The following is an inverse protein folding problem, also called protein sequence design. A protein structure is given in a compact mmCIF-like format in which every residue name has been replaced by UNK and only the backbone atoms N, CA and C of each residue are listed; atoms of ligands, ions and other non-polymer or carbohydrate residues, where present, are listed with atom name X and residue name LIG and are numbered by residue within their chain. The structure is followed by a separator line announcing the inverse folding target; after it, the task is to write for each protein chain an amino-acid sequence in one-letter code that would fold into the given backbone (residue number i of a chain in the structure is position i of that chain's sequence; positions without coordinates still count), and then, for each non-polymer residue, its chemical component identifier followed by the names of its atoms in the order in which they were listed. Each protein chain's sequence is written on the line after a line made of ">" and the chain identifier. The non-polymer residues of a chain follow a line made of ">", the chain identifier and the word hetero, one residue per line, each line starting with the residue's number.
data_IF_650743527553
#
_entry.id   IF_650743527553
#
_cell.length_a   1.000
_cell.length_b   1.000
_cell.length_c   1.000
_cell.angle_alpha   90.00
_cell.angle_beta   90.00
_cell.angle_gamma   90.00
#
_symmetry.space_group_name_H-M   'P 1'
#
loop_
_entity.id
_entity.type
_entity.pdbx_description
1 polymer ?
#
# COMPACT_ATOMS: atom_id res chain seq x y z
N UNK A 1 -9.36 -18.11 81.72
CA UNK A 1 -8.32 -19.80 81.61
C UNK A 1 -7.60 -19.21 80.73
N UNK A 2 -5.57 -20.24 80.24
CA UNK A 2 -5.18 -20.24 78.91
C UNK A 2 -5.81 -19.32 77.71
N UNK A 3 -4.86 -17.96 77.58
CA UNK A 3 -3.39 -18.14 76.45
C UNK A 3 -3.44 -18.63 75.18
N UNK A 4 -3.07 -18.02 74.24
CA UNK A 4 -1.74 -18.02 72.91
C UNK A 4 -2.53 -16.58 72.35
N UNK A 5 -1.71 -15.83 71.83
CA UNK A 5 -0.29 -15.33 71.18
C UNK A 5 -0.01 -16.49 70.16
N UNK A 6 0.58 -15.68 69.11
CA UNK A 6 1.95 -14.70 68.80
C UNK A 6 1.82 -14.40 67.67
N UNK A 7 2.20 -13.21 66.97
CA UNK A 7 3.51 -12.34 67.45
C UNK A 7 3.28 -10.63 66.23
N UNK A 8 4.42 -9.84 66.65
CA UNK A 8 4.49 -8.84 65.47
C UNK A 8 6.21 -8.80 65.28
N UNK A 9 6.68 -8.88 64.45
CA UNK A 9 8.11 -8.86 63.69
C UNK A 9 8.02 -8.22 62.03
N UNK A 10 8.89 -6.62 62.69
CA UNK A 10 9.02 -5.97 61.80
C UNK A 10 10.24 -6.19 60.82
N UNK A 11 10.56 -6.61 59.62
CA UNK A 11 11.87 -6.73 58.89
C UNK A 11 12.45 -5.47 58.19
N UNK A 12 13.30 -4.80 58.65
CA UNK A 12 14.18 -3.49 57.58
C UNK A 12 15.17 -3.90 56.94
N UNK A 13 15.01 -3.62 55.42
CA UNK A 13 16.29 -4.34 54.24
C UNK A 13 17.14 -3.12 54.65
N UNK A 14 17.97 -3.09 54.81
CA UNK A 14 19.20 -1.79 54.37
C UNK A 14 20.11 -2.17 53.06
N UNK A 15 19.97 -0.66 52.53
CA UNK A 15 20.45 -0.76 51.12
C UNK A 15 22.06 -1.03 51.04
N UNK A 16 22.71 -1.73 50.77
CA UNK A 16 23.77 -2.33 50.04
C UNK A 16 24.26 -1.79 48.64
N UNK A 17 25.31 -0.80 48.45
CA UNK A 17 25.70 -0.26 47.48
C UNK A 17 27.27 -0.90 46.69
N UNK A 18 26.86 -1.83 45.91
CA UNK A 18 28.15 -2.28 45.59
C UNK A 18 28.57 -2.10 44.13
N UNK A 19 29.59 -1.45 44.17
CA UNK A 19 30.65 -0.48 42.91
C UNK A 19 31.36 -1.99 42.40
N UNK A 20 31.10 -2.32 41.10
CA UNK A 20 31.74 -3.45 40.10
C UNK A 20 32.52 -2.87 38.83
N UNK A 21 33.64 -3.16 38.67
CA UNK A 21 34.55 -2.85 37.79
C UNK A 21 34.44 -3.22 36.18
N UNK A 22 34.90 -2.49 35.76
CA UNK A 22 34.48 -2.99 33.77
C UNK A 22 35.18 -4.57 33.08
N UNK A 23 34.70 -5.29 32.52
CA UNK A 23 35.31 -6.41 31.87
C UNK A 23 35.15 -6.09 30.72
N UNK A 24 36.24 -6.12 29.64
CA UNK A 24 36.16 -6.03 28.31
C UNK A 24 36.20 -7.69 27.91
N UNK A 25 35.17 -7.76 26.80
CA UNK A 25 35.52 -8.88 26.16
C UNK A 25 35.68 -10.75 26.37
N UNK A 26 35.20 -11.57 26.66
CA UNK A 26 35.42 -13.06 26.31
C UNK A 26 33.93 -13.44 25.11
N UNK A 27 34.49 -13.70 23.54
CA UNK A 27 33.32 -14.27 22.88
C UNK A 27 32.88 -15.97 23.32
N UNK A 28 31.74 -16.11 23.44
CA UNK A 28 31.26 -17.31 23.38
C UNK A 28 29.88 -17.68 22.42
N UNK A 29 29.61 -18.61 21.53
CA UNK A 29 28.87 -18.72 20.63
C UNK A 29 27.39 -18.50 21.05
N UNK A 30 26.43 -17.79 20.90
CA UNK A 30 25.04 -18.14 21.13
C UNK A 30 24.33 -17.94 19.93
N UNK A 31 24.33 -18.81 19.35
CA UNK A 31 23.84 -18.89 17.87
C UNK A 31 22.12 -18.45 18.12
N UNK A 32 21.89 -17.29 18.65
CA UNK A 32 20.21 -17.15 18.41
C UNK A 32 19.49 -17.33 16.78
N UNK A 33 18.42 -17.43 16.60
CA UNK A 33 17.69 -17.56 15.36
C UNK A 33 17.98 -16.41 14.56
N UNK A 34 17.82 -15.75 13.61
CA UNK A 34 18.67 -14.24 12.90
C UNK A 34 17.61 -13.56 13.11
N UNK A 35 17.89 -12.21 13.60
CA UNK A 35 17.02 -10.88 13.54
C UNK A 35 17.72 -10.26 12.50
N UNK A 36 17.23 -11.13 11.25
CA UNK A 36 17.86 -10.66 9.66
C UNK A 36 17.27 -8.90 9.79
N UNK A 37 18.31 -8.26 9.68
CA UNK A 37 17.82 -6.61 9.56
C UNK A 37 16.98 -6.79 7.95
N UNK A 38 16.38 -6.14 7.71
CA UNK A 38 15.68 -5.74 6.14
C UNK A 38 16.82 -5.32 5.53
N UNK A 39 17.23 -5.97 3.98
CA UNK A 39 18.21 -5.31 3.45
C UNK A 39 16.93 -3.87 2.92
N UNK A 40 17.21 -2.95 3.00
CA UNK A 40 16.54 -1.97 2.15
C UNK A 40 16.64 -2.71 0.52
N UNK A 41 15.16 -2.23 0.17
CA UNK A 41 14.45 -2.62 -1.27
C UNK A 41 15.65 -1.54 -2.36
N UNK A 42 16.29 -2.30 -3.07
CA UNK A 42 17.10 -1.26 -3.83
C UNK A 42 16.52 -0.33 -4.71
N UNK A 43 17.21 0.70 -4.99
CA UNK A 43 16.37 1.98 -5.16
C UNK A 43 16.05 1.33 -7.25
N UNK A 44 14.86 2.20 -7.23
CA UNK A 44 14.46 2.23 -8.72
C UNK A 44 15.69 2.82 -9.94
N UNK A 45 15.40 1.94 -10.97
CA UNK A 45 16.47 2.29 -11.80
C UNK A 45 15.62 3.12 -12.70
N UNK A 46 14.28 3.24 -12.62
CA UNK A 46 13.14 3.89 -13.28
C UNK A 46 11.85 3.47 -12.97
N UNK A 47 10.64 4.46 -13.86
CA UNK A 47 9.35 3.79 -13.68
C UNK A 47 8.83 3.86 -15.03
N UNK A 48 7.31 3.35 -14.93
CA UNK A 48 6.55 3.96 -16.11
C UNK A 48 5.38 4.08 -15.68
N UNK A 49 4.04 5.05 -16.38
CA UNK A 49 2.90 5.68 -16.06
C UNK A 49 2.03 4.57 -16.61
N UNK A 50 0.95 4.38 -16.27
CA UNK A 50 -0.42 4.36 -17.26
C UNK A 50 -0.34 4.77 -18.64
N UNK A 51 -0.66 3.92 -19.53
CA UNK A 51 -0.69 4.41 -20.85
C UNK A 51 -2.22 5.23 -20.86
N UNK A 52 -3.35 4.86 -20.13
CA UNK A 52 -4.84 5.33 -19.64
C UNK A 52 -5.19 5.84 -18.33
N UNK A 53 -5.82 6.50 -18.12
CA UNK A 53 -6.27 6.70 -16.87
C UNK A 53 -7.96 6.96 -16.76
N UNK A 54 -9.03 6.10 -16.22
CA UNK A 54 -10.24 6.33 -16.37
C UNK A 54 -10.99 6.31 -14.75
N UNK A 55 -12.00 7.32 -15.16
CA UNK A 55 -12.98 7.22 -13.35
C UNK A 55 -13.84 6.35 -13.68
N UNK A 56 -14.30 5.84 -13.10
CA UNK A 56 -15.73 4.39 -13.20
C UNK A 56 -16.73 4.81 -12.15
N UNK A 57 -17.67 5.25 -12.40
CA UNK A 57 -18.61 5.78 -11.39
C UNK A 57 -19.53 3.80 -10.99
N UNK A 58 -19.52 4.06 -9.84
CA UNK A 58 -20.35 2.60 -9.63
C UNK A 58 -21.86 2.59 -9.92
N UNK A 59 -22.54 4.00 -9.69
CA UNK A 59 -23.83 3.85 -9.70
C UNK A 59 -24.41 3.82 -11.00
N UNK A 60 -23.55 3.92 -11.88
CA UNK A 60 -24.45 3.45 -13.39
C UNK A 60 -23.59 3.22 -14.41
N UNK A 61 -22.49 2.56 -13.70
CA UNK A 61 -21.43 1.99 -13.88
C UNK A 61 -20.45 2.49 -15.73
N UNK A 62 -20.79 4.32 -16.04
CA UNK A 62 -20.18 5.33 -16.60
C UNK A 62 -18.51 5.06 -16.58
N UNK A 63 -17.84 5.39 -17.57
CA UNK A 63 -16.56 5.39 -17.86
C UNK A 63 -16.11 6.62 -18.01
N UNK A 64 -15.80 7.63 -17.29
CA UNK A 64 -15.25 8.74 -18.25
C UNK A 64 -13.21 8.30 -18.47
N UNK A 65 -12.94 8.77 -19.15
CA UNK A 65 -11.55 8.67 -19.98
C UNK A 65 -10.71 10.12 -20.59
N UNK A 66 -9.97 10.37 -20.40
CA UNK A 66 -9.01 11.30 -21.12
C UNK A 66 -9.12 12.07 -19.79
N UNK A 67 -9.25 11.70 -18.34
CA UNK A 67 -9.64 12.48 -17.11
C UNK A 67 -8.07 13.68 -16.48
N UNK A 68 -8.41 14.40 -16.60
CA UNK A 68 -7.28 14.92 -15.92
C UNK A 68 -6.90 14.92 -14.58
N UNK A 69 -7.72 14.13 -13.60
CA UNK A 69 -6.99 13.83 -12.52
C UNK A 69 -8.15 12.46 -12.56
N UNK A 70 -7.02 11.74 -11.09
CA UNK A 70 -7.72 9.67 -10.95
C UNK A 70 -8.63 10.77 -9.46
N UNK A 71 -9.50 9.52 -9.83
CA UNK A 71 -10.46 9.40 -8.38
C UNK A 71 -10.96 8.37 -8.03
N UNK A 72 -10.65 7.90 -6.50
CA UNK A 72 -11.51 7.05 -5.45
C UNK A 72 -12.17 7.79 -4.45
N UNK A 73 -13.36 7.71 -4.69
CA UNK A 73 -14.44 8.25 -3.88
C UNK A 73 -15.57 7.22 -3.40
N UNK A 74 -15.60 7.10 -1.67
CA UNK A 74 -17.12 6.70 -1.23
C UNK A 74 -17.04 7.38 -0.17
N UNK A 75 -18.52 7.73 -0.14
CA UNK A 75 -18.92 8.27 0.99
C UNK A 75 -20.82 8.19 1.12
N UNK A 76 -21.23 8.26 2.53
CA UNK A 76 -22.25 7.67 3.12
C UNK A 76 -23.82 8.53 2.62
N UNK A 77 -23.55 9.44 1.91
CA UNK A 77 -24.48 10.81 1.83
C UNK A 77 -24.54 11.08 0.51
N UNK A 78 -23.40 10.58 -0.11
CA UNK A 78 -23.23 10.81 -2.25
C UNK A 78 -24.77 9.73 -2.96
N UNK A 79 -25.38 8.82 -1.83
CA UNK A 79 -26.52 7.71 -2.21
C UNK A 79 -25.82 6.62 -3.05
N UNK A 80 -24.58 6.43 -2.55
CA UNK A 80 -23.74 5.22 -3.03
C UNK A 80 -23.20 5.30 -4.88
N UNK A 81 -22.85 6.36 -5.01
CA UNK A 81 -22.23 6.89 -5.95
C UNK A 81 -20.65 6.85 -5.75
N UNK A 82 -20.26 5.78 -5.45
CA UNK A 82 -18.42 5.42 -5.12
C UNK A 82 -18.24 5.73 -6.64
N UNK A 83 -16.67 6.32 -6.84
CA UNK A 83 -15.51 6.21 -7.56
C UNK A 83 -14.78 5.44 -7.80
N UNK A 84 -14.32 4.36 -8.79
CA UNK A 84 -12.75 4.46 -8.83
C UNK A 84 -12.33 4.62 -9.73
N UNK A 85 -10.77 4.28 -9.58
CA UNK A 85 -9.52 4.79 -10.77
C UNK A 85 -9.26 3.90 -11.90
N UNK A 86 -9.73 3.23 -12.73
CA UNK A 86 -9.32 2.37 -14.10
C UNK A 86 -7.63 2.74 -14.61
N UNK A 87 -6.93 1.93 -14.90
CA UNK A 87 -5.72 1.84 -15.20
C UNK A 87 -5.37 1.47 -15.91
N UNK A 88 -5.00 1.70 -17.28
CA UNK A 88 -3.73 0.71 -18.39
C UNK A 88 -2.55 0.84 -18.25
N UNK A 89 -1.31 -0.30 -18.39
CA UNK A 89 -0.31 0.23 -18.39
C UNK A 89 0.23 -0.69 -19.55
N UNK A 90 1.31 -0.06 -20.32
CA UNK A 90 2.00 -1.08 -21.74
C UNK A 90 3.39 -1.36 -20.88
N UNK A 91 4.06 -2.37 -21.04
CA UNK A 91 5.29 -2.40 -20.72
C UNK A 91 6.63 -1.89 -21.82
N UNK A 92 7.02 -0.88 -21.06
CA UNK A 92 8.19 -0.80 -22.26
C UNK A 92 9.59 -1.16 -22.34
N UNK A 93 10.60 -1.06 -23.81
CA UNK A 93 11.40 -2.02 -23.88
C UNK A 93 12.05 -1.99 -22.97
N UNK A 94 12.63 -1.01 -21.67
CA UNK A 94 13.61 -0.46 -21.33
C UNK A 94 13.23 -1.96 -19.76
N UNK A 95 11.98 -2.40 -19.59
CA UNK A 95 11.74 -3.28 -18.82
C UNK A 95 12.40 -4.71 -18.81
N UNK A 96 12.88 -5.29 -20.10
CA UNK A 96 13.60 -6.37 -20.40
C UNK A 96 14.31 -6.99 -19.75
N UNK A 97 13.84 -8.20 -18.96
CA UNK A 97 14.86 -8.53 -17.77
C UNK A 97 15.02 -8.20 -16.32
N UNK A 98 14.07 -7.22 -16.09
CA UNK A 98 13.99 -6.32 -14.82
C UNK A 98 13.34 -6.48 -14.35
N UNK A 99 12.90 -6.13 -12.40
CA UNK A 99 12.02 -6.71 -11.46
C UNK A 99 11.33 -5.46 -11.58
N UNK A 100 9.55 -5.58 -11.44
CA UNK A 100 8.97 -4.32 -11.49
C UNK A 100 8.53 -4.38 -10.31
N UNK A 101 7.67 -3.26 -10.02
CA UNK A 101 6.97 -3.30 -8.58
C UNK A 101 5.87 -2.20 -8.92
N UNK A 102 4.17 -2.54 -8.17
CA UNK A 102 3.39 -1.30 -8.63
C UNK A 102 3.86 -0.31 -7.19
N UNK A 103 3.77 0.98 -8.02
CA UNK A 103 3.89 1.72 -6.55
C UNK A 103 2.70 2.99 -6.80
N UNK A 104 2.38 3.88 -5.92
CA UNK A 104 1.75 5.04 -5.87
C UNK A 104 1.82 6.01 -5.47
N UNK A 105 1.70 7.28 -5.85
CA UNK A 105 2.83 8.03 -5.25
C UNK A 105 1.30 9.31 -5.56
N UNK A 106 1.53 10.07 -4.77
CA UNK A 106 0.55 11.36 -4.75
C UNK A 106 1.71 12.86 -4.62
N UNK A 107 1.44 14.23 -5.04
CA UNK A 107 2.08 15.02 -4.71
C UNK A 107 1.87 15.78 -3.61
N UNK A 108 1.87 17.07 -3.19
CA UNK A 108 1.32 18.21 -2.05
C UNK A 108 -0.29 18.61 -3.11
N UNK A 109 -0.26 18.47 -4.09
CA UNK A 109 -1.72 19.04 -4.28
C UNK A 109 -2.60 17.83 -4.20
N UNK A 110 -2.27 17.03 -3.81
CA UNK A 110 -3.59 15.26 -3.84
C UNK A 110 -4.80 16.03 -2.91
N UNK A 111 -6.05 15.78 -3.22
CA UNK A 111 -7.30 15.98 -2.20
C UNK A 111 -7.26 14.46 -1.11
N UNK A 112 -7.60 14.46 -0.34
CA UNK A 112 -7.37 13.22 1.10
C UNK A 112 -8.13 13.55 2.20
N UNK A 113 -9.74 12.93 1.92
CA UNK A 113 -10.11 12.78 3.08
C UNK A 113 -10.70 11.10 3.21
N UNK A 114 -11.43 11.30 4.74
CA UNK A 114 -11.94 9.81 4.76
C UNK A 114 -10.95 8.69 5.26
N UNK A 115 -10.84 7.33 4.57
CA UNK A 115 -10.10 6.58 5.62
C UNK A 115 -8.32 6.72 5.33
N UNK A 116 -7.85 7.23 3.33
CA UNK A 116 -7.30 7.61 2.76
C UNK A 116 -6.15 6.41 3.18
N UNK A 117 -7.32 5.19 2.09
CA UNK A 117 -6.43 3.93 2.01
C UNK A 117 -7.62 3.04 0.61
N UNK A 118 -6.30 2.78 -0.37
CA UNK A 118 -7.11 2.46 -1.51
C UNK A 118 -6.46 1.04 -1.95
N UNK A 119 -7.36 0.05 -1.92
CA UNK A 119 -7.07 -1.43 -2.52
C UNK A 119 -6.72 -1.39 -3.93
N UNK A 120 -6.07 -1.99 -4.53
CA UNK A 120 -5.41 -2.51 -5.45
C UNK A 120 -5.68 -3.59 -6.75
N UNK A 121 -6.76 -3.81 -7.22
CA UNK A 121 -7.36 -4.79 -8.21
C UNK A 121 -6.87 -5.41 -9.35
N UNK A 122 -6.27 -6.35 -9.99
CA UNK A 122 -6.37 -6.03 -11.59
C UNK A 122 -7.72 -6.80 -12.20
N UNK A 123 -7.51 -6.06 -13.35
CA UNK A 123 -8.98 -6.04 -14.52
C UNK A 123 -8.79 -7.14 -15.34
N UNK A 124 -9.43 -7.93 -15.75
CA UNK A 124 -9.38 -8.56 -16.98
C UNK A 124 -9.30 -8.53 -17.88
N UNK A 125 -9.57 -6.91 -18.37
CA UNK A 125 -9.48 -6.19 -19.58
C UNK A 125 -9.09 -4.38 -19.04
N UNK A 126 -8.14 -4.13 -19.91
CA UNK A 126 -8.05 -2.34 -20.26
C UNK A 126 -9.96 -2.05 -19.99
N UNK A 127 -10.16 -0.54 -19.59
CA UNK A 127 -11.23 0.02 -20.33
C UNK A 127 -11.68 0.09 -21.64
N UNK A 128 -12.67 -0.26 -21.96
CA UNK A 128 -13.56 -0.23 -23.35
C UNK A 128 -13.72 1.30 -24.09
N UNK A 129 -12.79 2.67 -23.50
CA UNK A 129 -12.93 3.74 -23.45
C UNK A 129 -14.26 4.22 -22.95
N UNK A 130 -15.47 5.09 -23.47
CA UNK A 130 -15.45 5.89 -22.34
C UNK A 130 -17.27 5.57 -22.56
N UNK A 131 -17.45 5.20 -21.42
CA UNK A 131 -19.16 4.46 -21.68
C UNK A 131 -20.13 5.56 -20.58
N UNK A 132 -21.38 5.66 -20.88
CA UNK A 132 -22.67 5.91 -20.44
C UNK A 132 -23.11 4.54 -19.41
N UNK A 133 -22.81 3.91 -19.34
CA UNK A 133 -23.63 2.46 -18.70
C UNK A 133 -23.03 1.09 -18.57
N UNK A 134 -23.19 0.29 -17.88
CA UNK A 134 -22.51 -0.68 -17.53
C UNK A 134 -21.67 -1.86 -17.79
N UNK A 135 -21.87 -1.97 -19.51
CA UNK A 135 -21.17 -2.89 -20.18
C UNK A 135 -19.95 -2.47 -20.97
N UNK A 136 -18.85 -3.35 -21.39
CA UNK A 136 -18.23 -4.05 -20.14
C UNK A 136 -18.20 -3.84 -18.82
N UNK A 137 -17.65 -2.42 -18.24
CA UNK A 137 -17.74 -1.61 -16.74
C UNK A 137 -16.05 -2.06 -16.70
N UNK A 138 -16.15 -2.01 -15.45
CA UNK A 138 -14.31 -1.53 -14.45
C UNK A 138 -13.58 -3.46 -14.73
N UNK A 139 -14.42 -4.26 -15.42
CA UNK A 139 -13.53 -5.46 -15.32
C UNK A 139 -12.96 -5.60 -14.10
N UNK A 140 -13.46 -5.81 -13.03
CA UNK A 140 -12.60 -5.89 -11.49
C UNK A 140 -12.22 -7.19 -11.73
N UNK A 141 -11.24 -7.66 -11.43
CA UNK A 141 -10.93 -9.19 -10.61
C UNK A 141 -9.59 -9.30 -9.45
N UNK A 142 -8.65 -9.60 -9.19
CA UNK A 142 -8.20 -10.21 -8.43
C UNK A 142 -7.38 -9.27 -7.28
N UNK A 143 -7.87 -8.70 -5.73
CA UNK A 143 -7.61 -7.99 -5.22
C UNK A 143 -5.87 -8.67 -4.91
N UNK A 144 -5.00 -7.54 -5.10
CA UNK A 144 -3.67 -7.78 -4.94
C UNK A 144 -2.95 -7.10 -3.44
N UNK A 145 -3.44 -6.24 -3.20
CA UNK A 145 -3.30 -5.63 -1.48
C UNK A 145 -3.74 -4.41 -1.57
N UNK A 146 -3.90 -3.55 -0.44
CA UNK A 146 -3.91 -2.39 0.55
C UNK A 146 -3.04 -1.41 0.73
N UNK A 147 -3.06 -0.05 0.18
CA UNK A 147 -2.24 0.40 0.89
C UNK A 147 -3.06 1.94 1.29
N UNK A 148 -2.13 2.45 2.32
CA UNK A 148 -2.50 3.48 3.01
C UNK A 148 -1.72 4.82 2.14
N UNK A 149 -2.75 5.86 2.11
CA UNK A 149 -1.96 6.95 0.85
C UNK A 149 -1.89 8.83 1.73
N UNK A 150 -0.82 9.11 1.13
CA UNK A 150 -0.13 10.30 1.71
C UNK A 150 0.04 11.23 0.67
N UNK A 151 0.03 12.50 1.23
CA UNK A 151 0.61 13.80 0.83
C UNK A 151 2.11 13.51 0.29
N UNK A 152 2.63 14.12 -0.74
CA UNK A 152 4.27 14.17 -0.96
C UNK A 152 4.35 13.32 -0.78
N UNK A 153 4.33 11.77 -1.10
CA UNK A 153 5.07 10.23 -0.59
C UNK A 153 4.47 9.49 -1.65
N UNK A 154 5.22 8.13 -1.49
CA UNK A 154 4.30 7.14 -1.11
C UNK A 154 3.52 6.63 -0.89
N UNK A 155 2.62 5.99 -1.34
CA UNK A 155 1.65 4.86 -0.36
C UNK A 155 2.68 3.78 0.51
N UNK A 156 2.16 2.98 1.49
CA UNK A 156 2.37 2.11 2.22
C UNK A 156 1.78 0.74 2.10
N UNK A 157 1.96 -0.05 1.96
CA UNK A 157 1.26 -1.33 1.62
C UNK A 157 1.06 -2.09 3.10
N UNK A 158 -0.17 -1.83 3.37
CA UNK A 158 -0.68 -2.01 4.64
C UNK A 158 -1.16 -3.73 4.90
N UNK A 159 -1.07 -4.50 3.57
CA UNK A 159 -1.86 -5.52 3.62
C UNK A 159 -1.34 -5.93 2.09
N UNK A 160 -1.05 -7.34 1.63
CA UNK A 160 -0.83 -7.90 0.62
C UNK A 160 -1.65 -9.36 0.42
N UNK A 161 -2.33 -10.02 -0.56
CA UNK A 161 -2.48 -10.63 -1.10
C UNK A 161 -2.37 -11.65 -2.06
N UNK A 162 -2.01 -11.00 -2.96
CA UNK A 162 -1.03 -11.33 -4.00
C UNK A 162 0.32 -11.04 -3.63
N UNK A 163 1.78 -12.04 -4.68
CA UNK A 163 2.94 -10.72 -4.10
C UNK A 163 3.04 -10.80 -5.80
N UNK A 164 2.28 -10.97 -6.75
CA UNK A 164 2.49 -9.83 -7.94
C UNK A 164 2.44 -8.37 -7.86
N UNK A 165 3.13 -8.03 -8.19
CA UNK A 165 4.12 -6.44 -8.26
C UNK A 165 2.99 -6.14 -6.90
N UNK A 166 2.67 -6.68 -5.87
CA UNK A 166 2.90 -6.05 -4.30
C UNK A 166 4.60 -6.25 -3.42
N UNK A 167 5.54 -7.01 -4.50
CA UNK A 167 6.84 -7.20 -4.05
C UNK A 167 7.63 -6.90 -5.35
N UNK A 168 8.69 -7.02 -5.58
CA UNK A 168 9.48 -7.15 -6.85
C UNK A 168 9.52 -8.45 -7.59
N UNK A 169 8.70 -8.42 -8.52
CA UNK A 169 8.79 -9.59 -9.49
C UNK A 169 8.67 -9.44 -11.08
N UNK A 170 9.06 -10.95 -11.60
CA UNK A 170 9.87 -10.26 -13.20
C UNK A 170 8.83 -9.38 -14.19
N UNK A 171 9.28 -8.02 -14.64
CA UNK A 171 8.53 -7.38 -15.06
C UNK A 171 8.36 -8.37 -16.35
N UNK A 172 6.77 -8.17 -16.80
CA UNK A 172 6.77 -8.48 -18.22
C UNK A 172 7.03 -8.16 -19.58
N UNK A 173 7.08 -9.03 -20.62
CA UNK A 173 7.81 -8.49 -22.09
C UNK A 173 7.38 -6.52 -22.20
N UNK A 174 8.26 -6.56 -22.77
CA UNK A 174 7.64 -4.96 -24.08
C UNK A 174 6.41 -5.41 -24.39
N UNK A 175 5.49 -3.89 -24.89
CA UNK A 175 4.09 -4.20 -25.47
C UNK A 175 2.95 -5.09 -24.86
N UNK A 176 3.54 -5.79 -23.29
CA UNK A 176 2.36 -6.36 -23.40
C UNK A 176 1.41 -5.48 -22.12
N UNK A 177 0.40 -5.73 -22.45
CA UNK A 177 -0.71 -4.87 -21.90
C UNK A 177 -1.49 -5.01 -20.78
N UNK A 178 -1.56 -4.75 -19.60
CA UNK A 178 -2.22 -5.12 -18.38
C UNK A 178 -3.05 -3.78 -17.75
N UNK A 179 -4.13 -4.18 -16.66
CA UNK A 179 -5.22 -3.42 -16.60
C UNK A 179 -5.23 -3.42 -14.92
N UNK A 180 -5.28 -2.55 -14.27
CA UNK A 180 -5.82 -2.55 -13.01
C UNK A 180 -7.18 -1.52 -12.27
N UNK A 181 -7.20 -1.95 -10.99
CA UNK A 181 -8.27 -1.26 -10.42
C UNK A 181 -7.92 0.07 -9.24
N UNK A 182 -7.92 0.97 -8.92
CA UNK A 182 -7.63 1.76 -7.70
C UNK A 182 -9.18 1.32 -6.91
N UNK A 183 -9.67 1.19 -5.65
CA UNK A 183 -11.01 1.15 -5.10
C UNK A 183 -11.33 1.62 -3.41
N UNK A 184 -11.40 2.58 -3.23
CA UNK A 184 -11.77 3.29 -2.08
C UNK A 184 -12.23 1.98 -1.05
N UNK A 185 -11.34 2.32 0.42
CA UNK A 185 -11.81 1.37 1.76
C UNK A 185 -12.10 1.82 2.41
N UNK A 186 -13.38 1.21 3.28
CA UNK A 186 -14.44 1.60 4.32
C UNK A 186 -15.68 2.94 4.02
N UNK A 187 -16.44 2.89 4.27
CA UNK A 187 -17.74 3.50 3.97
C UNK A 187 -17.21 5.14 3.41
N UNK A 188 -16.14 5.96 4.19
CA UNK A 188 -16.02 7.29 3.87
C UNK A 188 -14.29 7.15 3.22
N UNK A 189 -14.34 7.21 2.33
CA UNK A 189 -12.97 7.74 1.65
C UNK A 189 -12.58 8.71 0.47
N UNK A 190 -11.96 9.30 0.23
CA UNK A 190 -11.59 10.17 -1.08
C UNK A 190 -9.65 10.24 -1.24
N UNK A 191 -9.20 9.75 -2.60
CA UNK A 191 -7.91 10.34 -2.94
C UNK A 191 -8.39 11.34 -4.13
N UNK A 192 -8.08 12.26 -4.35
CA UNK A 192 -7.76 12.72 -5.86
C UNK A 192 -6.86 13.78 -6.16
N UNK A 193 -6.14 13.19 -7.18
CA UNK A 193 -5.28 13.50 -7.52
C UNK A 193 -4.38 13.77 -9.38
N UNK A 194 -4.07 14.95 -9.51
CA UNK A 194 -3.59 15.41 -11.05
C UNK A 194 -2.59 14.20 -11.75
N UNK A 195 -3.39 13.59 -12.71
CA UNK A 195 -2.58 12.15 -13.60
C UNK A 195 -1.31 12.41 -13.94
N UNK A 196 -1.10 14.03 -14.27
CA UNK A 196 0.30 14.52 -14.97
C UNK A 196 1.65 14.26 -14.29
N UNK A 197 1.24 14.46 -12.74
CA UNK A 197 2.03 14.53 -12.10
C UNK A 197 2.11 13.47 -10.57
N UNK A 198 0.88 12.78 -10.71
CA UNK A 198 0.93 11.75 -9.43
C UNK A 198 0.13 10.72 -9.62
N UNK A 199 -0.03 9.57 -9.12
CA UNK A 199 -0.74 8.37 -9.55
C UNK A 199 -0.15 7.11 -9.27
N UNK A 200 -0.79 5.62 -9.83
CA UNK A 200 -0.09 4.82 -9.77
C UNK A 200 0.96 5.06 -11.03
N UNK A 201 2.43 3.68 -10.71
CA UNK A 201 3.28 3.57 -11.63
C UNK A 201 3.71 2.27 -11.22
N UNK A 202 4.70 1.63 -12.22
CA UNK A 202 5.51 0.70 -12.27
C UNK A 202 6.73 0.87 -12.10
N UNK A 203 7.51 0.82 -10.86
CA UNK A 203 9.19 1.08 -11.52
C UNK A 203 9.76 -0.25 -10.88
N UNK A 204 11.02 -0.44 -11.51
CA UNK A 204 11.91 -1.00 -12.14
C UNK A 204 13.49 -1.03 -11.84
N UNK A 205 13.83 -2.39 -11.21
CA UNK A 205 15.25 -2.81 -11.31
C UNK A 205 16.14 -3.57 -12.39
#
# INVERSE_FOLDING_TARGET
>A
MKMLSYAIVALTLAAGSVLGAPLQARYSNSTSPGHSTPTPDPTPSGYFQPSSVSTYDVSNGAIQCEVSYGLVDKATDNKGRDFTTLMTFTYPEGVTGKQCLFEFFLDEGASLYGSKKVDLYTSLAPAPGCTSGWAPGNQRNVNLGRMSVQRGGLATWDATYSSYLTKRTPCKAPGTVEAFELVGVYDNDHVSWNVAVAGARISYI
#
